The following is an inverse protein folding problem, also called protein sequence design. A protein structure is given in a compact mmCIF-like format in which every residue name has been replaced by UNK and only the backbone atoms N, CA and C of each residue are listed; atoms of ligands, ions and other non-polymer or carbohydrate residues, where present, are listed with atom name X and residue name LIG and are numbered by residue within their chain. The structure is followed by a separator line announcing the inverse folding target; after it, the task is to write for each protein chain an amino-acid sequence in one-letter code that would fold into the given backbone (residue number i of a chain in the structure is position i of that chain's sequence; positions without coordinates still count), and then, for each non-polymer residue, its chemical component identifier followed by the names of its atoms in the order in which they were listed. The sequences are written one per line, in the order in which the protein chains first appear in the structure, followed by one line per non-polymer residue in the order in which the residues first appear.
data_IF_694082817091
#
_entry.id   IF_694082817091
#
_cell.length_a   1.000
_cell.length_b   1.000
_cell.length_c   1.000
_cell.angle_alpha   90.00
_cell.angle_beta   90.00
_cell.angle_gamma   90.00
#
_symmetry.space_group_name_H-M   'P 1'
#
loop_
_entity.id
_entity.type
_entity.pdbx_description
1 polymer ?
#
# COMPACT_ATOMS: atom_id res chain seq x y z
N UNK A 1 1.48 5.30 -18.30
CA UNK A 1 1.82 7.10 -18.52
C UNK A 1 0.91 8.00 -17.66
N UNK A 2 1.37 8.85 -17.30
CA UNK A 2 0.22 9.81 -16.37
C UNK A 2 -0.62 10.67 -17.43
N UNK A 3 -1.61 11.36 -17.58
CA UNK A 3 -2.29 11.62 -18.35
C UNK A 3 -3.03 13.05 -17.29
N UNK A 4 -3.45 13.83 -18.17
CA UNK A 4 -4.36 15.21 -17.75
C UNK A 4 -3.50 16.11 -16.33
N UNK A 5 -4.12 16.04 -15.37
CA UNK A 5 -3.73 16.72 -14.08
C UNK A 5 -2.12 16.44 -13.41
N UNK A 6 -2.55 14.81 -13.39
CA UNK A 6 -1.20 13.96 -12.99
C UNK A 6 -0.18 14.34 -13.67
N UNK A 7 -0.08 14.51 -15.10
CA UNK A 7 0.79 15.13 -16.12
C UNK A 7 1.13 16.56 -15.83
N UNK A 8 0.56 17.01 -15.94
CA UNK A 8 0.78 18.88 -15.71
C UNK A 8 1.35 18.95 -14.33
N UNK A 9 0.96 18.28 -13.20
CA UNK A 9 1.72 18.47 -12.00
C UNK A 9 2.58 17.88 -12.07
N UNK A 10 3.08 16.76 -12.36
CA UNK A 10 4.36 16.12 -12.72
C UNK A 10 5.46 17.09 -12.91
N UNK A 11 4.77 17.51 -13.99
CA UNK A 11 6.00 18.33 -15.13
C UNK A 11 6.32 19.53 -14.45
N UNK A 12 5.43 20.24 -13.66
CA UNK A 12 5.90 21.22 -12.60
C UNK A 12 6.77 21.04 -11.53
N UNK A 13 6.50 19.58 -10.89
CA UNK A 13 7.58 19.27 -9.92
C UNK A 13 8.83 18.98 -10.37
N UNK A 14 8.38 18.21 -11.48
CA UNK A 14 9.99 17.94 -12.23
C UNK A 14 10.94 19.22 -12.06
N UNK A 15 10.37 20.22 -12.65
CA UNK A 15 11.40 21.61 -13.24
C UNK A 15 11.33 22.02 -11.93
N UNK A 16 11.01 22.23 -10.37
CA UNK A 16 11.58 22.50 -9.70
C UNK A 16 12.50 21.89 -8.74
N UNK A 17 12.25 20.34 -8.89
CA UNK A 17 13.10 19.65 -8.69
C UNK A 17 14.77 19.78 -9.27
N UNK A 18 14.48 19.71 -10.66
CA UNK A 18 15.62 19.88 -11.92
C UNK A 18 16.05 21.25 -11.15
N UNK A 19 15.58 22.38 -11.25
CA UNK A 19 15.88 23.87 -10.84
C UNK A 19 16.68 24.20 -9.52
N UNK A 20 16.48 22.70 -8.43
CA UNK A 20 17.08 22.77 -6.94
C UNK A 20 18.33 21.91 -7.09
N UNK A 21 18.47 21.31 -8.33
CA UNK A 21 19.50 20.48 -8.47
C UNK A 21 19.44 19.15 -7.72
N UNK A 22 18.52 19.01 -7.79
CA UNK A 22 17.65 17.52 -7.15
C UNK A 22 17.90 16.28 -8.06
N UNK A 23 18.24 14.95 -7.45
CA UNK A 23 18.66 13.72 -8.85
C UNK A 23 16.69 14.02 -8.87
N UNK A 24 16.27 13.28 -10.17
CA UNK A 24 14.56 12.83 -10.55
C UNK A 24 15.02 11.86 -11.02
N UNK A 25 15.00 10.96 -10.47
CA UNK A 25 15.48 9.11 -10.19
C UNK A 25 13.65 8.92 -9.93
N UNK A 26 13.10 7.34 -10.51
CA UNK A 26 12.06 7.04 -10.46
C UNK A 26 11.67 6.57 -8.72
N UNK A 27 12.38 6.93 -8.65
CA UNK A 27 12.32 6.78 -6.36
C UNK A 27 11.83 8.27 -6.06
N UNK A 28 12.35 8.94 -6.27
CA UNK A 28 12.50 10.56 -6.42
C UNK A 28 9.97 10.85 -6.90
N UNK A 29 10.44 10.34 -8.06
CA UNK A 29 8.96 10.42 -8.75
C UNK A 29 7.98 9.54 -7.76
N UNK A 30 8.20 8.39 -7.50
CA UNK A 30 6.97 7.31 -6.41
C UNK A 30 7.31 8.41 -5.00
N UNK A 31 7.89 8.85 -4.26
CA UNK A 31 7.67 9.72 -3.32
C UNK A 31 6.95 10.95 -3.47
N UNK A 32 7.06 11.64 -4.47
CA UNK A 32 6.35 12.76 -4.61
C UNK A 32 4.71 12.51 -5.23
N UNK A 33 4.33 11.48 -5.92
CA UNK A 33 3.57 10.86 -6.61
C UNK A 33 2.61 10.06 -5.09
N UNK A 34 3.28 9.57 -4.22
CA UNK A 34 2.75 8.64 -3.19
C UNK A 34 2.22 10.57 -2.42
N UNK A 35 2.81 10.89 -1.88
CA UNK A 35 2.59 12.15 -1.01
C UNK A 35 1.29 13.29 -1.44
N UNK A 36 1.88 13.62 -3.34
CA UNK A 36 0.57 14.51 -3.59
C UNK A 36 -0.86 13.67 -3.55
N UNK A 37 -0.86 12.41 -4.31
CA UNK A 37 -2.18 11.26 -4.29
C UNK A 37 -2.79 10.19 -2.64
N UNK A 38 -1.78 10.63 -1.80
CA UNK A 38 -1.84 9.61 -0.86
C UNK A 38 -1.37 9.91 0.47
N UNK A 39 -1.68 11.22 0.55
CA UNK A 39 -1.14 12.07 1.75
C UNK A 39 -1.15 11.43 2.84
N UNK A 40 -0.50 11.65 4.21
CA UNK A 40 -0.55 10.83 5.49
C UNK A 40 -1.32 10.21 5.92
N UNK A 41 -2.49 10.97 6.45
CA UNK A 41 -3.72 10.97 6.50
C UNK A 41 -4.44 10.02 5.87
N UNK A 42 -4.60 9.68 4.74
CA UNK A 42 -4.80 8.36 3.79
C UNK A 42 -4.08 7.06 3.97
N UNK A 43 -2.81 7.17 3.64
CA UNK A 43 -1.96 5.91 4.33
C UNK A 43 -2.38 5.89 5.43
N UNK A 44 -2.45 6.49 6.59
CA UNK A 44 -2.31 6.07 8.04
C UNK A 44 -3.85 5.46 8.23
N UNK A 45 -5.05 6.15 7.49
CA UNK A 45 -6.27 5.43 7.35
C UNK A 45 -6.32 3.89 6.92
N UNK A 46 -5.35 3.76 5.46
CA UNK A 46 -5.14 2.53 5.18
C UNK A 46 -4.19 1.59 5.82
N UNK A 47 -3.38 2.01 6.61
CA UNK A 47 -2.83 1.29 8.00
C UNK A 47 -3.81 0.69 8.73
N UNK A 48 -4.52 1.03 9.32
CA UNK A 48 -5.60 1.37 10.32
C UNK A 48 -6.42 0.15 9.97
N UNK A 49 -6.67 0.67 8.28
CA UNK A 49 -7.64 -0.64 7.86
C UNK A 49 -7.30 -2.27 7.68
N UNK A 50 -5.47 -1.93 7.10
CA UNK A 50 -5.11 -3.30 7.20
C UNK A 50 -5.04 -4.27 8.74
N UNK A 51 -5.09 -3.21 9.55
CA UNK A 51 -4.50 -3.80 11.09
C UNK A 51 -5.79 -4.10 11.07
N UNK A 52 -7.26 -3.48 11.21
CA UNK A 52 -7.97 -4.41 11.97
C UNK A 52 -9.05 -5.37 10.21
N UNK A 53 -7.96 -5.97 9.31
CA UNK A 53 -8.45 -6.47 8.49
C UNK A 53 -8.43 -8.48 8.93
N UNK A 54 -9.75 -9.04 9.13
CA UNK A 54 -10.07 -10.30 9.15
C UNK A 54 -10.75 -10.74 8.02
N UNK A 55 -10.83 -11.74 7.75
CA UNK A 55 -11.49 -12.40 6.80
C UNK A 55 -12.99 -12.16 7.15
N UNK A 56 -13.63 -12.31 8.24
CA UNK A 56 -15.04 -12.09 8.57
C UNK A 56 -15.74 -12.84 8.02
N UNK A 57 -16.86 -12.33 7.12
CA UNK A 57 -17.96 -13.26 6.43
C UNK A 57 -17.43 -13.33 4.62
N UNK A 58 -15.97 -12.67 4.70
CA UNK A 58 -15.82 -12.48 2.93
C UNK A 58 -15.40 -14.10 2.82
N UNK A 59 -15.47 -14.22 1.39
CA UNK A 59 -14.53 -15.01 0.50
C UNK A 59 -12.80 -15.16 0.84
N UNK A 60 -12.09 -15.98 0.78
CA UNK A 60 -10.84 -16.34 1.07
C UNK A 60 -10.47 -15.21 -0.05
N UNK A 61 -10.61 -15.83 -1.12
CA UNK A 61 -10.30 -14.94 -2.29
C UNK A 61 -10.68 -13.28 -2.41
N UNK A 62 -11.49 -13.08 -1.82
CA UNK A 62 -11.92 -11.38 -1.65
C UNK A 62 -10.86 -10.75 -0.37
N UNK A 63 -10.93 -11.57 0.81
CA UNK A 63 -10.01 -11.59 1.70
C UNK A 63 -8.18 -11.10 1.32
N UNK A 64 -8.40 -12.14 0.55
CA UNK A 64 -6.36 -11.95 -0.07
C UNK A 64 -6.47 -10.98 -1.28
N UNK A 65 -7.23 -10.51 -1.74
CA UNK A 65 -6.96 -9.79 -2.45
C UNK A 65 -7.08 -7.90 -1.68
N UNK A 66 -8.07 -8.20 -0.88
CA UNK A 66 -7.98 -7.14 0.08
C UNK A 66 -6.74 -6.63 1.15
N UNK A 67 -6.47 -8.09 1.27
CA UNK A 67 -4.97 -7.74 1.96
C UNK A 67 -3.66 -7.63 1.03
N UNK A 68 -3.42 -7.97 0.05
CA UNK A 68 -2.27 -7.14 -1.01
C UNK A 68 -2.44 -6.15 -1.34
N UNK A 69 -3.85 -5.46 -1.61
CA UNK A 69 -4.09 -4.21 -1.82
C UNK A 69 -3.76 -3.20 -0.60
N UNK A 70 -3.93 -3.57 0.33
CA UNK A 70 -3.81 -2.55 2.24
C UNK A 70 -2.26 -2.87 2.26
N UNK A 71 -2.09 -3.74 2.61
CA UNK A 71 -0.58 -3.99 2.16
C UNK A 71 0.60 -3.31 1.37
N UNK A 72 -0.11 -2.80 -0.04
CA UNK A 72 1.05 -2.40 -0.83
C UNK A 72 1.15 -0.39 -0.07
N UNK A 73 0.36 0.06 0.68
CA UNK A 73 0.02 1.36 1.37
C UNK A 73 0.83 0.98 2.72
N UNK A 74 1.30 0.17 3.51
CA UNK A 74 1.87 -0.47 4.32
C UNK A 74 3.12 0.33 4.13
N UNK A 75 3.86 1.60 4.24
CA UNK A 75 5.31 2.39 4.24
C UNK A 75 6.19 1.70 4.42
N UNK A 76 6.19 1.13 5.26
CA UNK A 76 7.37 0.21 6.17
C UNK A 76 7.21 -1.05 5.38
N UNK A 77 8.99 -1.33 5.10
CA UNK A 77 9.46 -2.76 4.07
C UNK A 77 9.08 -4.10 5.02
N UNK A 78 7.50 -4.61 5.04
CA UNK A 78 7.09 -5.39 6.15
C UNK A 78 8.25 -6.69 5.80
N UNK A 79 8.92 -7.34 6.61
CA UNK A 79 9.00 -8.85 6.53
C UNK A 79 8.21 -9.60 5.90
N UNK A 80 8.35 -10.82 4.78
CA UNK A 80 7.36 -11.29 4.63
C UNK A 80 6.79 -12.47 5.16
N UNK A 81 7.51 -12.83 6.60
CA UNK A 81 7.02 -13.62 7.10
C UNK A 81 6.44 -13.07 8.06
N UNK A 82 6.19 -11.77 8.41
CA UNK A 82 5.23 -11.14 9.47
C UNK A 82 4.00 -10.76 8.81
N UNK A 83 3.83 -10.59 7.14
CA UNK A 83 2.78 -10.64 6.48
C UNK A 83 1.99 -12.02 6.28
N UNK A 84 3.07 -13.14 5.97
CA UNK A 84 2.36 -14.52 6.31
C UNK A 84 1.45 -14.79 7.79
N UNK A 85 2.52 -14.82 8.31
CA UNK A 85 1.23 -14.35 9.79
C UNK A 85 0.30 -13.51 9.89
N UNK A 86 0.50 -12.51 9.56
CA UNK A 86 -1.24 -11.69 9.77
C UNK A 86 -1.92 -11.71 9.01
N UNK A 87 -1.46 -12.57 7.61
CA UNK A 87 -2.71 -13.46 6.65
C UNK A 87 -3.34 -14.73 7.52
N UNK A 88 -2.44 -15.37 8.07
CA UNK A 88 -2.85 -16.32 8.60
C UNK A 88 -3.81 -16.05 10.13
N UNK A 89 -3.55 -15.20 10.55
CA UNK A 89 -4.38 -14.48 12.16
C UNK A 89 -5.47 -14.14 11.56
N UNK A 90 -5.64 -13.14 10.32
CA UNK A 90 -7.02 -13.14 9.54
C UNK A 90 -8.12 -13.96 9.22
N UNK A 91 -7.13 -14.93 9.14
CA UNK A 91 -8.35 -16.10 8.80
C UNK A 91 -9.48 -16.88 9.67
N UNK A 92 -10.73 -17.13 9.07
CA UNK A 92 -11.74 -17.89 10.05
C UNK A 92 -11.07 -19.02 10.75
N UNK A 93 -11.73 -19.12 12.00
CA UNK A 93 -11.25 -20.18 12.64
C UNK A 93 -11.34 -21.70 11.66
N UNK A 94 -11.87 -22.30 10.63
CA UNK A 94 -12.99 -22.93 10.40
C UNK A 94 -11.20 -23.42 9.30
N UNK A 95 -10.68 -22.05 8.98
CA UNK A 95 -9.83 -22.49 7.77
C UNK A 95 -8.47 -22.33 8.11
N UNK A 96 -8.12 -21.68 9.30
CA UNK A 96 -6.84 -21.62 10.27
C UNK A 96 -6.84 -23.42 11.40
N UNK A 97 -8.17 -24.17 11.23
CA UNK A 97 -7.67 -25.69 11.74
C UNK A 97 -7.41 -26.71 10.44
N UNK A 98 -7.39 -25.94 8.92
CA UNK A 98 -6.60 -26.99 7.78
C UNK A 98 -5.14 -26.52 7.91
N UNK A 99 -4.55 -25.87 8.20
CA UNK A 99 -3.12 -25.51 7.78
C UNK A 99 -2.79 -25.98 9.71
N UNK A 100 -3.25 -26.51 11.05
CA UNK A 100 -2.65 -27.33 12.29
C UNK A 100 -2.66 -28.89 12.04
N UNK A 101 -3.18 -29.49 10.71
CA UNK A 101 -2.34 -31.02 10.57
C UNK A 101 -1.49 -30.76 9.88
#
# INVERSE_FOLDING_TARGET
MLVGEAEHWWRGTYQMLAASGATVDWECFRTMFMEKYFPESVRHAKEVEFMRLHQGGMAVSEYAMKFEHLAHFYSHGIAEAWKCRKFADGLRYEMKRVFRT
#
